data_IF_844913008260
#
_entry.id   IF_844913008260
#
_cell.length_a   1.000
_cell.length_b   1.000
_cell.length_c   1.000
_cell.angle_alpha   90.00
_cell.angle_beta   90.00
_cell.angle_gamma   90.00
#
_symmetry.space_group_name_H-M   'P 1'
#
loop_
_entity.id
_entity.type
_entity.pdbx_description
1 polymer ?
#
# COMPACT_ATOMS: atom_id res chain seq x y z
N UNK A 1 10.77 -1.54 16.37
CA UNK A 1 10.56 -0.67 15.27
C UNK A 1 9.21 0.16 15.60
N UNK A 2 9.34 1.28 15.37
CA UNK A 2 7.99 1.98 15.32
C UNK A 2 7.31 1.79 14.39
N UNK A 3 5.62 2.22 14.29
CA UNK A 3 4.48 1.24 13.05
C UNK A 3 5.09 2.79 12.54
N UNK A 4 4.38 1.96 11.19
CA UNK A 4 3.63 3.91 10.01
C UNK A 4 2.99 4.42 10.74
N UNK A 5 3.43 6.18 10.86
CA UNK A 5 2.34 6.77 11.62
C UNK A 5 1.26 6.92 10.24
N UNK A 6 -0.30 7.23 10.66
CA UNK A 6 -0.90 7.26 9.73
C UNK A 6 -0.17 8.86 9.17
N UNK A 7 -0.14 9.71 10.25
CA UNK A 7 0.15 11.27 9.44
C UNK A 7 1.03 10.67 8.29
N UNK A 8 1.46 10.52 8.59
CA UNK A 8 2.85 10.22 7.35
C UNK A 8 2.13 9.59 6.00
N UNK A 9 1.21 8.49 5.95
CA UNK A 9 1.14 8.65 4.87
C UNK A 9 -0.92 9.47 4.60
N UNK A 10 -1.19 10.38 5.15
CA UNK A 10 -1.87 11.38 4.78
C UNK A 10 -0.59 12.43 4.38
N UNK A 11 0.03 13.14 4.52
CA UNK A 11 0.67 13.77 4.40
C UNK A 11 1.37 13.38 2.46
N UNK A 12 1.77 11.95 2.50
CA UNK A 12 2.03 11.46 1.16
C UNK A 12 0.83 11.56 -0.11
N UNK A 13 -0.28 11.07 0.86
CA UNK A 13 -2.12 10.83 -0.33
C UNK A 13 -1.87 12.51 -0.85
N UNK A 14 -1.62 13.93 0.31
CA UNK A 14 -2.00 15.23 -0.08
C UNK A 14 -0.89 15.58 -1.36
N UNK A 15 0.56 15.10 -0.57
CA UNK A 15 1.58 15.95 -1.53
C UNK A 15 0.99 14.94 -2.99
N UNK A 16 1.52 13.95 -2.90
CA UNK A 16 1.02 13.19 -4.28
C UNK A 16 0.04 13.72 -5.13
N UNK A 17 -1.57 13.90 -4.25
CA UNK A 17 -2.67 14.92 -4.78
C UNK A 17 -2.23 16.34 -5.79
N UNK A 18 -1.46 16.55 -4.71
CA UNK A 18 -1.59 18.18 -5.36
C UNK A 18 -0.81 17.98 -6.46
N UNK A 19 0.29 17.11 -6.77
CA UNK A 19 1.55 16.90 -7.69
C UNK A 19 0.90 16.65 -8.88
N UNK A 20 -0.56 15.58 -8.66
CA UNK A 20 -1.26 15.14 -9.69
C UNK A 20 -2.12 15.71 -10.05
N UNK A 21 -3.36 16.39 -9.31
CA UNK A 21 -3.71 17.57 -10.21
C UNK A 21 -2.82 18.74 -10.45
N UNK A 22 -1.97 19.24 -10.29
CA UNK A 22 -0.90 20.21 -10.69
C UNK A 22 -0.89 19.74 -11.81
N UNK A 23 -0.19 18.43 -12.14
CA UNK A 23 0.22 17.86 -13.49
C UNK A 23 -0.75 17.76 -14.50
N UNK A 24 -1.85 17.41 -14.06
CA UNK A 24 -3.08 16.88 -15.15
C UNK A 24 -3.30 18.81 -15.35
N UNK A 25 -3.55 19.83 -14.51
CA UNK A 25 -3.77 20.77 -15.01
C UNK A 25 -3.17 21.49 -16.02
N UNK A 26 -1.61 21.71 -15.47
CA UNK A 26 -0.69 21.77 -16.74
C UNK A 26 -0.77 20.68 -18.16
N UNK A 27 -0.99 19.78 -18.20
CA UNK A 27 -1.27 18.78 -19.35
C UNK A 27 -2.21 19.57 -20.31
N UNK A 28 -3.41 19.75 -19.52
CA UNK A 28 -4.62 20.33 -19.99
C UNK A 28 -4.66 22.08 -20.81
N UNK A 29 -3.98 22.72 -19.88
CA UNK A 29 -3.48 23.77 -20.18
C UNK A 29 -2.53 24.23 -21.39
N UNK A 30 -1.96 22.86 -21.56
CA UNK A 30 -1.03 22.79 -22.91
C UNK A 30 -1.26 22.23 -23.97
N UNK A 31 -2.40 21.77 -23.82
CA UNK A 31 -3.09 20.72 -25.02
C UNK A 31 -2.41 19.81 -25.18
N UNK A 32 -1.72 18.63 -23.80
CA UNK A 32 -1.15 17.30 -23.85
C UNK A 32 -2.50 16.48 -23.20
N UNK A 33 -2.70 15.35 -23.47
CA UNK A 33 -3.00 14.38 -23.24
C UNK A 33 -2.75 14.01 -21.40
N UNK A 34 -4.38 13.97 -20.99
CA UNK A 34 -3.95 13.57 -19.18
C UNK A 34 -3.75 12.49 -19.06
N UNK A 35 -2.96 12.37 -18.16
CA UNK A 35 -2.38 10.90 -17.97
C UNK A 35 -3.29 9.90 -17.64
N UNK A 36 -3.33 9.31 -18.77
CA UNK A 36 -4.35 7.94 -18.53
C UNK A 36 -3.01 6.76 -17.92
N UNK A 37 -3.57 5.62 -16.55
CA UNK A 37 -2.71 4.56 -16.32
C UNK A 37 -3.15 3.45 -17.19
N UNK A 38 -2.45 2.95 -18.00
CA UNK A 38 -2.52 1.74 -18.32
C UNK A 38 -2.79 0.51 -17.30
N UNK A 39 -3.60 -0.38 -17.68
CA UNK A 39 -3.98 -1.51 -16.75
C UNK A 39 -3.09 -2.17 -16.69
N UNK A 40 -1.72 -2.43 -17.43
CA UNK A 40 -0.57 -3.12 -16.38
C UNK A 40 0.32 -2.44 -15.25
N UNK A 41 -0.54 -0.87 -14.95
CA UNK A 41 -0.12 -0.33 -13.85
C UNK A 41 -0.78 -0.92 -12.70
N UNK A 42 -1.99 -1.29 -12.60
CA UNK A 42 -3.40 -1.92 -11.71
C UNK A 42 -2.60 -2.79 -11.38
N UNK A 43 -2.71 -3.76 -12.48
CA UNK A 43 -1.83 -5.88 -12.49
C UNK A 43 -0.52 -5.93 -11.72
N UNK A 44 0.24 -5.39 -12.50
CA UNK A 44 1.54 -5.02 -11.53
C UNK A 44 1.23 -4.64 -10.22
N UNK A 45 0.76 -3.51 -9.64
CA UNK A 45 0.49 -3.33 -8.10
C UNK A 45 -0.32 -4.42 -7.09
N UNK A 46 -1.11 -4.73 -8.22
CA UNK A 46 -2.06 -6.28 -7.54
C UNK A 46 -1.14 -7.15 -7.39
N UNK A 47 -0.22 -7.68 -8.52
CA UNK A 47 0.94 -8.51 -8.20
C UNK A 47 1.80 -8.65 -6.90
N UNK A 48 1.87 -7.66 -6.80
CA UNK A 48 3.10 -6.65 -5.63
C UNK A 48 2.52 -7.37 -4.66
N UNK A 49 0.84 -6.79 -4.16
CA UNK A 49 0.38 -7.03 -3.05
C UNK A 49 0.04 -8.72 -2.93
N UNK A 50 0.19 -9.35 -3.83
CA UNK A 50 -0.61 -10.70 -3.72
C UNK A 50 1.13 -11.19 -3.46
N UNK A 51 2.01 -10.54 -3.89
CA UNK A 51 3.11 -11.46 -3.37
C UNK A 51 3.26 -11.04 -1.84
N UNK A 52 3.38 -10.20 -1.62
CA UNK A 52 3.39 -9.40 -0.20
C UNK A 52 2.53 -10.33 0.82
N UNK A 53 1.77 -10.69 0.31
CA UNK A 53 0.63 -11.37 1.66
C UNK A 53 1.29 -12.93 1.22
N UNK A 54 1.90 -13.35 0.44
CA UNK A 54 2.45 -14.97 0.25
C UNK A 54 3.71 -14.64 1.24
N UNK A 55 4.80 -13.74 1.32
CA UNK A 55 5.04 -13.44 2.20
C UNK A 55 5.54 -13.63 3.30
N UNK A 56 3.87 -12.72 3.93
CA UNK A 56 3.38 -12.91 5.22
C UNK A 56 3.11 -14.04 6.04
N UNK A 57 2.62 -15.18 4.89
CA UNK A 57 2.20 -16.31 5.45
C UNK A 57 3.18 -17.02 6.14
N UNK A 58 4.06 -17.43 5.73
CA UNK A 58 5.11 -18.06 7.00
C UNK A 58 4.91 -17.46 8.47
N UNK A 59 5.00 -16.36 8.53
CA UNK A 59 5.36 -15.45 9.81
C UNK A 59 3.58 -15.19 10.43
N UNK A 60 2.75 -15.27 9.83
CA UNK A 60 1.67 -15.50 10.67
C UNK A 60 1.15 -16.98 10.66
N UNK A 61 1.90 -18.03 10.07
CA UNK A 61 1.24 -19.05 10.52
C UNK A 61 2.48 -19.75 11.69
N UNK A 62 3.78 -18.74 11.67
CA UNK A 62 4.43 -19.35 13.20
C UNK A 62 3.79 -18.50 14.11
N UNK A 63 3.78 -17.05 14.13
CA UNK A 63 2.52 -16.51 15.07
C UNK A 63 1.62 -17.18 15.45
N UNK A 64 0.53 -17.77 14.63
CA UNK A 64 -0.64 -18.67 15.21
C UNK A 64 -0.01 -19.47 15.59
N UNK A 65 0.55 -20.33 15.52
CA UNK A 65 1.29 -21.61 15.78
C UNK A 65 1.95 -21.72 17.78
N UNK A 66 3.06 -20.03 17.93
CA UNK A 66 3.51 -19.90 19.29
C UNK A 66 2.30 -19.66 20.07
N UNK A 67 0.96 -18.90 19.64
CA UNK A 67 -0.25 -18.43 20.57
C UNK A 67 -1.22 -20.14 20.71
N UNK A 68 -1.19 -21.04 20.34
CA UNK A 68 -1.42 -22.41 20.26
C UNK A 68 -0.55 -23.24 20.87
N UNK A 69 0.89 -23.20 21.04
CA UNK A 69 1.35 -24.11 21.10
C UNK A 69 1.66 -23.76 22.78
N UNK A 70 0.66 -23.07 23.66
CA UNK A 70 0.35 -23.29 25.10
C UNK A 70 0.81 -24.93 25.52
N UNK A 71 0.32 -25.63 24.19
CA UNK A 71 -0.05 -26.92 24.97
C UNK A 71 0.83 -27.78 24.28
N UNK A 72 1.77 -27.91 23.39
CA UNK A 72 2.13 -29.23 22.62
C UNK A 72 3.08 -29.71 21.89
N UNK A 73 3.67 -28.23 21.18
CA UNK A 73 5.02 -28.36 20.61
C UNK A 73 5.56 -27.21 20.29
N UNK A 74 6.99 -26.72 20.23
CA UNK A 74 7.99 -25.65 20.43
C UNK A 74 7.95 -25.58 18.09
N UNK A 75 6.93 -24.03 18.14
CA UNK A 75 7.13 -24.23 16.42
C UNK A 75 8.29 -24.04 15.91
N UNK A 76 8.86 -24.24 14.52
CA UNK A 76 9.81 -24.22 14.02
C UNK A 76 10.58 -22.50 14.05
N UNK A 77 11.50 -21.90 14.39
CA UNK A 77 11.90 -20.42 14.60
C UNK A 77 11.64 -19.64 12.86
N UNK A 78 10.93 -18.99 13.07
CA UNK A 78 10.97 -17.87 11.70
C UNK A 78 12.42 -17.15 11.93
N UNK A 79 13.45 -17.42 10.68
CA UNK A 79 14.53 -16.77 10.75
C UNK A 79 14.11 -15.23 10.74
N UNK A 80 14.95 -14.46 11.99
CA UNK A 80 14.55 -12.74 12.08
C UNK A 80 14.86 -12.27 11.11
N UNK A 81 15.55 -12.50 10.49
CA UNK A 81 16.27 -11.41 9.15
C UNK A 81 15.34 -11.54 8.27
N UNK A 82 14.30 -13.17 7.99
CA UNK A 82 13.10 -12.59 6.73
C UNK A 82 12.34 -11.87 7.52
N UNK A 83 12.07 -11.52 8.73
CA UNK A 83 10.72 -11.16 8.91
C UNK A 83 10.72 -9.42 9.08
N UNK A 84 11.95 -9.03 9.42
CA UNK A 84 12.76 -7.45 8.79
C UNK A 84 12.23 -7.37 7.44
N UNK A 85 13.05 -8.26 7.04
CA UNK A 85 12.76 -7.71 5.51
C UNK A 85 11.46 -7.81 4.61
N UNK A 86 10.73 -8.64 5.34
CA UNK A 86 9.10 -8.47 4.78
C UNK A 86 8.26 -7.44 5.46
N UNK A 87 8.89 -7.12 6.84
CA UNK A 87 8.67 -5.64 7.30
C UNK A 87 8.61 -4.48 6.82
N UNK A 88 10.29 -4.37 6.38
CA UNK A 88 10.34 -3.19 5.05
C UNK A 88 9.71 -3.11 3.83
N UNK A 89 9.68 -4.20 3.54
CA UNK A 89 8.82 -4.57 2.28
C UNK A 89 7.39 -3.91 2.26
N UNK A 90 6.91 -4.51 3.31
CA UNK A 90 5.44 -3.92 3.55
C UNK A 90 5.51 -2.29 4.10
N UNK A 91 6.15 -1.86 4.51
CA UNK A 91 6.47 -0.43 5.01
C UNK A 91 6.52 0.37 3.55
N UNK A 92 7.56 -0.25 2.78
CA UNK A 92 7.76 0.61 1.38
C UNK A 92 6.94 0.44 0.68
N UNK A 93 5.71 -0.53 0.71
CA UNK A 93 4.39 -1.17 -0.21
C UNK A 93 3.39 -0.15 0.29
N UNK A 94 3.26 0.36 1.49
CA UNK A 94 2.38 1.17 2.23
C UNK A 94 2.15 2.66 1.96
N UNK A 95 3.91 2.97 1.77
CA UNK A 95 3.98 4.45 1.02
C UNK A 95 3.43 4.74 0.01
N UNK A 96 4.24 3.45 -1.09
CA UNK A 96 4.30 3.48 -2.38
C UNK A 96 2.38 3.46 -2.62
N UNK A 97 1.57 2.81 -1.85
CA UNK A 97 0.25 3.00 -2.62
C UNK A 97 -0.32 4.09 -2.17
N UNK A 98 0.01 5.00 -0.84
CA UNK A 98 -0.78 5.99 -0.34
C UNK A 98 -0.07 7.32 -1.41
N UNK A 99 1.27 6.94 -2.28
CA UNK A 99 1.68 7.73 -3.14
C UNK A 99 0.98 7.82 -4.35
N UNK A 100 0.42 6.59 -4.90
CA UNK A 100 -0.25 6.30 -6.08
C UNK A 100 -2.31 6.74 -5.90
N UNK A 101 -2.65 6.42 -4.68
CA UNK A 101 -4.27 6.90 -4.36
C UNK A 101 -4.00 8.65 -4.68
N UNK A 102 -2.88 8.80 -3.75
CA UNK A 102 -3.28 10.52 -4.36
C UNK A 102 -2.88 10.65 -5.48
N UNK A 103 -1.65 10.74 -6.05
CA UNK A 103 -1.59 10.90 -7.75
C UNK A 103 -3.20 10.77 -8.42
N UNK A 104 -3.01 9.25 -8.20
CA UNK A 104 -4.63 9.24 -9.00
C UNK A 104 -5.85 9.47 -8.65
N UNK A 105 -6.11 9.96 -7.38
CA UNK A 105 -6.99 10.77 -6.46
C UNK A 105 -7.09 12.49 -7.22
N UNK A 106 -5.61 13.18 -7.09
CA UNK A 106 -5.74 14.26 -7.79
C UNK A 106 -6.09 14.19 -9.71
N UNK A 107 -5.38 13.26 -10.81
CA UNK A 107 -5.94 13.23 -11.87
C UNK A 107 -7.09 13.00 -11.61
N UNK A 108 -8.16 12.23 -11.41
CA UNK A 108 -9.71 12.39 -10.98
C UNK A 108 -10.00 13.18 -10.78
N UNK A 109 -9.99 14.20 -9.63
CA UNK A 109 -10.29 15.55 -8.99
C UNK A 109 -10.33 16.15 -10.61
N UNK A 110 -9.72 16.53 -11.19
CA UNK A 110 -9.49 17.18 -12.70
C UNK A 110 -10.08 16.37 -13.51
N UNK A 111 -9.99 15.29 -14.02
CA UNK A 111 -10.88 14.62 -15.27
C UNK A 111 -12.50 14.66 -14.54
N UNK A 112 -13.00 15.09 -13.26
CA UNK A 112 -14.61 14.91 -12.89
C UNK A 112 -14.61 16.66 -13.05
N UNK A 113 -13.96 16.95 -12.83
CA UNK A 113 -13.66 18.67 -12.81
C UNK A 113 -13.84 19.37 -15.23
N UNK A 114 -13.65 18.76 -15.44
CA UNK A 114 -13.71 19.19 -16.87
C UNK A 114 -14.91 18.87 -17.44
N UNK A 115 -15.50 20.07 -18.24
CA UNK A 115 -16.81 20.38 -18.74
C UNK A 115 -17.09 19.22 -19.85
N UNK A 116 -16.12 18.15 -19.81
CA UNK A 116 -16.65 16.61 -20.84
C UNK A 116 -16.00 16.02 -19.95
N UNK A 117 -16.27 14.72 -19.07
CA UNK A 117 -15.80 13.58 -18.68
C UNK A 117 -15.23 12.70 -19.79
N UNK A 118 -14.45 11.98 -20.00
CA UNK A 118 -13.66 10.95 -20.74
C UNK A 118 -13.76 9.89 -20.11
N UNK A 119 -14.56 8.52 -20.44
CA UNK A 119 -15.03 7.32 -19.81
C UNK A 119 -13.77 6.55 -20.45
N UNK A 120 -12.97 6.46 -21.37
CA UNK A 120 -11.55 6.00 -21.42
C UNK A 120 -10.61 6.08 -20.58
N UNK A 121 -10.42 7.69 -20.32
CA UNK A 121 -9.19 8.02 -19.26
C UNK A 121 -9.65 7.92 -18.07
N UNK A 122 -11.03 7.59 -17.57
CA UNK A 122 -11.33 7.65 -16.26
C UNK A 122 -11.50 6.17 -15.78
N UNK A 123 -12.10 5.76 -16.40
CA UNK A 123 -11.73 3.82 -15.82
C UNK A 123 -10.75 3.43 -15.52
N UNK A 124 -9.60 3.44 -16.63
CA UNK A 124 -8.35 3.11 -16.01
C UNK A 124 -7.43 3.64 -15.01
N UNK A 125 -7.77 5.18 -14.49
CA UNK A 125 -7.92 5.59 -13.41
C UNK A 125 -8.03 5.30 -12.42
N UNK A 126 -9.59 4.89 -12.17
CA UNK A 126 -10.35 4.42 -11.22
C UNK A 126 -9.32 2.44 -10.68
N UNK A 127 -9.44 2.11 -11.80
CA UNK A 127 -9.14 0.59 -11.83
C UNK A 127 -7.60 1.19 -11.11
N UNK A 128 -6.66 1.67 -11.00
CA UNK A 128 -5.59 1.97 -10.64
C UNK A 128 -5.69 2.47 -9.06
N UNK A 129 -6.21 3.25 -8.90
CA UNK A 129 -6.78 3.90 -7.60
C UNK A 129 -7.12 2.56 -6.68
N UNK A 130 -8.40 2.04 -7.14
CA UNK A 130 -8.27 0.61 -6.41
C UNK A 130 -7.40 -0.27 -6.04
N UNK A 131 -6.75 -1.10 -7.37
CA UNK A 131 -5.29 -1.78 -6.63
C UNK A 131 -4.18 -0.92 -6.19
N UNK A 132 -4.06 0.66 -6.04
CA UNK A 132 -2.86 1.36 -5.27
C UNK A 132 -3.60 1.08 -3.60
N UNK A 133 -5.00 1.51 -3.06
CA UNK A 133 -6.05 0.63 -2.31
C UNK A 133 -5.67 -0.28 -1.84
N UNK A 134 -5.71 -1.26 -2.60
CA UNK A 134 -5.64 -2.79 -1.97
C UNK A 134 -3.86 -2.73 -1.70
N UNK A 135 -2.97 -2.31 -2.49
CA UNK A 135 -1.99 -2.36 -2.15
C UNK A 135 -1.20 -1.53 -0.86
N UNK A 136 -2.18 -0.40 -0.29
CA UNK A 136 -2.04 0.14 1.19
C UNK A 136 -2.57 -0.54 2.69
N UNK A 137 -3.96 -1.06 2.24
CA UNK A 137 -4.32 -2.22 2.99
C UNK A 137 -3.31 -3.36 3.52
N UNK A 138 -2.83 -4.27 2.07
CA UNK A 138 -2.21 -5.04 2.42
C UNK A 138 -0.84 -5.03 3.10
N UNK A 139 -0.09 -3.48 2.71
CA UNK A 139 1.31 -3.32 3.51
C UNK A 139 0.97 -3.29 4.67
N UNK A 140 -0.17 -2.46 5.21
CA UNK A 140 -0.51 -2.38 7.02
C UNK A 140 -0.79 -3.79 7.32
N UNK A 141 -1.79 -4.25 6.93
CA UNK A 141 -1.94 -5.74 7.11
C UNK A 141 -0.43 -6.92 7.50
N UNK A 142 0.62 -6.76 6.44
CA UNK A 142 1.69 -7.23 6.78
C UNK A 142 2.32 -6.49 7.49
N UNK A 143 2.43 -5.18 7.93
CA UNK A 143 2.91 -4.86 8.85
C UNK A 143 2.56 -4.94 10.55
N UNK A 144 0.95 -5.38 10.65
CA UNK A 144 0.68 -5.53 11.69
C UNK A 144 0.70 -7.18 12.18
N UNK A 145 0.55 -8.23 10.94
CA UNK A 145 1.49 -9.66 10.91
C UNK A 145 3.11 -9.54 11.75
N UNK A 146 4.14 -8.51 11.39
CA UNK A 146 5.27 -8.72 10.95
C UNK A 146 5.02 -8.26 12.69
N UNK A 147 4.48 -7.33 12.86
CA UNK A 147 4.53 -7.29 14.59
C UNK A 147 4.88 -8.26 16.01
N UNK A 148 5.63 -8.26 16.14
CA UNK A 148 6.41 -9.37 17.05
C UNK A 148 5.31 -8.75 18.48
N UNK A 149 4.37 -9.60 19.36
CA UNK A 149 4.33 -9.40 20.82
C UNK A 149 5.33 -8.56 21.72
N UNK A 150 5.72 -7.21 21.73
CA UNK A 150 6.67 -6.96 22.37
C UNK A 150 6.07 -7.65 23.88
N UNK A 151 7.18 -8.20 24.40
CA UNK A 151 7.07 -9.12 25.79
C UNK A 151 7.41 -7.67 27.31
N UNK A 152 6.06 -8.05 27.71
CA UNK A 152 5.63 -6.96 28.73
C UNK A 152 6.10 -7.21 29.71
N UNK A 153 7.29 -7.95 29.91
CA UNK A 153 7.84 -8.86 31.27
C UNK A 153 8.76 -8.11 31.43
N UNK A 154 9.15 -6.60 31.32
CA UNK A 154 10.72 -6.05 31.55
C UNK A 154 10.22 -4.65 32.64
N UNK A 155 9.25 -4.62 33.75
CA UNK A 155 9.30 -3.76 34.44
C UNK A 155 8.01 -4.41 35.84
N UNK A 156 8.94 -4.75 36.44
CA UNK A 156 9.17 -5.19 37.81
C UNK A 156 10.49 -5.37 38.64
#
# INVERSE_FOLDING_TARGET
MKPISPLIIAVWVLVSGIVGFGYSTFAVNNGLEVPISGITLALSTALIAVVLLGLAVPIWKYKRSITKALTTSKPLPVNPFYAVRVLLLSKAAAITGAMLIGWHAGVLVKQFTAPVVVTDATTPNITALVAAVLLLIVGFVVEQICKLPSDKSKDE
#
